data_IF_825558955813
#
_entry.id   IF_825558955813
#
_cell.length_a   1.000
_cell.length_b   1.000
_cell.length_c   1.000
_cell.angle_alpha   90.00
_cell.angle_beta   90.00
_cell.angle_gamma   90.00
#
_symmetry.space_group_name_H-M   'P 1'
#
loop_
_entity.id
_entity.type
_entity.pdbx_description
1 polymer ?
#
# COMPACT_ATOMS: atom_id res chain seq x y z
N UNK A 1 31.15 41.10 -9.96
CA UNK A 1 32.16 40.85 -9.73
C UNK A 1 32.10 39.43 -9.42
N UNK A 2 33.25 39.02 -10.85
CA UNK A 2 33.63 37.65 -10.46
C UNK A 2 33.93 36.30 -9.72
N UNK A 3 33.12 36.06 -8.73
CA UNK A 3 33.43 35.47 -7.51
C UNK A 3 33.53 34.58 -7.91
N UNK A 4 35.11 33.51 -7.47
CA UNK A 4 35.77 32.87 -7.51
C UNK A 4 34.96 31.58 -6.95
N UNK A 5 34.58 30.52 -6.97
CA UNK A 5 33.81 29.19 -6.15
C UNK A 5 35.11 29.32 -5.25
N UNK A 6 34.51 28.95 -4.03
CA UNK A 6 34.87 28.86 -2.31
C UNK A 6 35.90 27.48 -2.69
N UNK A 7 37.05 27.57 -2.24
CA UNK A 7 38.26 27.14 -1.47
C UNK A 7 37.85 25.86 -0.29
N UNK A 8 36.99 24.93 -0.75
CA UNK A 8 36.67 23.42 0.11
C UNK A 8 37.56 22.89 0.26
N UNK A 9 37.88 23.14 1.88
CA UNK A 9 39.33 22.35 2.33
C UNK A 9 37.72 20.68 3.17
N UNK A 10 38.40 19.70 2.99
CA UNK A 10 38.28 18.67 3.79
C UNK A 10 38.26 18.47 4.82
N UNK A 11 37.38 18.15 5.97
CA UNK A 11 37.38 17.93 7.09
C UNK A 11 37.34 19.05 8.27
N UNK A 12 37.10 20.27 7.57
CA UNK A 12 36.44 21.74 8.46
C UNK A 12 35.32 21.73 8.29
N UNK A 13 34.39 21.96 9.57
CA UNK A 13 32.91 21.12 9.94
C UNK A 13 32.21 22.78 9.13
N UNK A 14 33.09 23.59 8.00
CA UNK A 14 32.69 24.84 7.21
C UNK A 14 32.08 24.86 6.40
N UNK A 15 30.67 25.54 5.96
CA UNK A 15 29.61 25.87 5.38
C UNK A 15 30.37 25.69 3.62
N UNK A 16 30.13 24.72 2.33
CA UNK A 16 30.25 25.05 1.45
C UNK A 16 30.36 26.45 0.84
N UNK A 17 29.35 27.31 1.22
CA UNK A 17 29.35 28.20 1.07
C UNK A 17 29.18 29.04 1.94
N UNK A 18 29.52 30.70 2.29
CA UNK A 18 30.00 31.64 2.92
C UNK A 18 28.14 31.83 3.43
N UNK A 19 27.81 32.06 4.84
CA UNK A 19 26.17 32.13 5.19
C UNK A 19 25.65 33.91 4.96
N UNK A 20 24.61 33.89 4.45
CA UNK A 20 24.47 35.29 4.11
C UNK A 20 24.44 36.26 5.06
N UNK A 21 24.22 37.11 4.90
CA UNK A 21 24.64 38.47 6.11
C UNK A 21 23.41 38.55 6.93
N UNK A 22 22.19 38.14 6.41
CA UNK A 22 20.83 38.04 6.78
C UNK A 22 20.47 36.85 7.49
N UNK A 23 21.57 35.81 7.48
CA UNK A 23 21.37 34.49 8.06
C UNK A 23 21.74 34.37 9.34
N UNK A 24 23.54 35.51 9.22
CA UNK A 24 24.33 35.91 10.90
C UNK A 24 23.27 36.69 11.33
N UNK A 25 22.59 37.70 10.73
CA UNK A 25 21.93 38.61 11.95
C UNK A 25 20.58 38.05 12.37
N UNK A 26 20.09 36.63 11.87
CA UNK A 26 18.41 36.20 12.41
C UNK A 26 18.64 35.53 13.49
N UNK A 27 17.94 36.44 14.48
CA UNK A 27 17.43 35.63 15.57
C UNK A 27 16.76 34.56 15.55
N UNK A 28 16.93 33.56 16.52
CA UNK A 28 16.23 32.37 16.50
C UNK A 28 15.02 32.53 16.43
N UNK A 29 13.96 31.93 16.44
CA UNK A 29 12.29 31.51 16.60
C UNK A 29 12.27 30.84 17.83
N UNK A 30 11.55 31.09 18.90
CA UNK A 30 11.11 30.61 20.19
C UNK A 30 10.95 29.05 20.06
N UNK A 31 10.67 28.64 18.30
CA UNK A 31 10.59 27.05 17.86
C UNK A 31 11.30 26.76 17.85
N UNK A 32 12.45 27.28 16.96
CA UNK A 32 13.84 26.60 16.81
C UNK A 32 14.32 26.74 18.25
N UNK A 33 14.59 27.52 19.41
CA UNK A 33 15.03 27.35 20.22
C UNK A 33 14.90 26.01 20.80
N UNK A 34 13.57 25.91 21.33
CA UNK A 34 12.90 24.66 21.45
C UNK A 34 13.55 23.31 21.03
N UNK A 35 13.50 23.36 19.60
CA UNK A 35 13.77 22.27 18.95
C UNK A 35 15.31 21.99 18.98
N UNK A 36 16.28 23.12 19.32
CA UNK A 36 17.68 23.09 19.56
C UNK A 36 17.98 22.29 20.99
N UNK A 37 16.75 22.54 22.27
CA UNK A 37 17.19 21.36 23.20
C UNK A 37 17.07 20.41 22.89
N UNK A 38 17.73 19.22 23.41
CA UNK A 38 18.04 18.07 23.51
C UNK A 38 16.67 17.55 23.94
N UNK A 39 16.46 16.71 23.29
CA UNK A 39 15.22 15.39 23.45
C UNK A 39 15.37 15.37 25.01
N UNK A 40 14.69 15.05 26.25
CA UNK A 40 14.72 14.96 27.15
C UNK A 40 14.74 13.37 27.08
N UNK A 41 15.88 13.32 28.51
CA UNK A 41 16.28 11.75 28.52
C UNK A 41 15.46 10.78 29.50
N UNK A 42 14.50 10.21 28.94
CA UNK A 42 13.39 8.97 29.42
C UNK A 42 14.21 8.10 29.99
N UNK A 43 15.33 7.71 29.95
CA UNK A 43 16.29 6.86 30.43
C UNK A 43 16.50 6.87 31.98
N UNK A 44 15.97 6.27 32.73
CA UNK A 44 15.90 5.35 34.54
C UNK A 44 17.37 5.08 34.64
N UNK A 45 18.23 6.10 34.95
CA UNK A 45 19.56 5.60 35.68
C UNK A 45 21.10 6.08 34.93
N UNK A 46 21.99 5.57 35.59
CA UNK A 46 23.08 5.00 34.90
C UNK A 46 23.31 4.46 33.59
N UNK A 47 23.29 4.41 32.54
CA UNK A 47 24.07 3.85 31.20
C UNK A 47 24.48 5.07 30.66
N UNK A 48 25.63 5.19 30.57
CA UNK A 48 26.19 6.20 29.76
C UNK A 48 27.17 5.33 29.26
N UNK A 49 27.45 5.04 27.81
CA UNK A 49 27.88 4.82 26.61
C UNK A 49 27.49 2.65 26.68
N UNK A 50 26.51 2.61 25.49
CA UNK A 50 26.74 1.35 25.55
C UNK A 50 27.57 0.50 24.46
N UNK A 51 28.24 -0.50 24.58
CA UNK A 51 29.37 -0.96 24.03
C UNK A 51 29.01 -1.19 22.32
N UNK A 52 29.13 -0.50 20.97
CA UNK A 52 28.15 -0.17 19.59
C UNK A 52 29.30 -2.00 19.47
N UNK A 53 28.39 -3.10 18.70
CA UNK A 53 28.56 -4.12 18.76
C UNK A 53 28.75 -4.36 16.63
N UNK A 54 30.25 -4.26 16.52
CA UNK A 54 30.63 -4.28 15.15
C UNK A 54 30.19 -5.48 14.35
N UNK A 55 29.38 -6.29 14.40
CA UNK A 55 28.78 -7.49 13.01
C UNK A 55 27.61 -7.22 12.74
N UNK A 56 27.96 -7.65 11.66
CA UNK A 56 27.10 -8.19 10.00
C UNK A 56 26.08 -7.94 9.62
N UNK A 57 25.82 -6.49 8.96
CA UNK A 57 25.17 -5.84 8.13
C UNK A 57 25.17 -3.93 8.04
N UNK A 58 26.52 -3.73 8.41
CA UNK A 58 26.34 -2.46 8.26
C UNK A 58 25.24 -1.39 8.75
N UNK A 59 24.18 -1.95 10.02
CA UNK A 59 23.60 -1.23 10.82
C UNK A 59 23.59 -1.44 12.34
N UNK A 60 23.90 -0.39 12.69
CA UNK A 60 23.91 -1.13 14.39
C UNK A 60 22.78 -0.99 14.87
N UNK A 61 22.32 -2.51 15.37
CA UNK A 61 21.73 -3.42 15.88
C UNK A 61 22.04 -3.25 17.28
N UNK A 62 21.46 -2.59 17.87
CA UNK A 62 21.72 -2.80 19.65
C UNK A 62 21.06 -4.19 19.88
N UNK A 63 21.76 -5.01 19.92
CA UNK A 63 20.86 -6.72 20.32
C UNK A 63 21.45 -6.38 21.64
N UNK A 64 20.69 -6.43 22.27
CA UNK A 64 20.77 -7.00 24.13
C UNK A 64 21.43 -8.17 24.16
N UNK A 65 22.03 -7.99 25.17
CA UNK A 65 22.85 -9.71 25.69
C UNK A 65 21.26 -10.31 26.13
N UNK A 66 21.59 -11.53 25.66
CA UNK A 66 20.49 -12.68 26.38
C UNK A 66 20.52 -13.14 27.61
N UNK A 67 20.09 -12.56 28.01
CA UNK A 67 20.67 -13.72 29.74
C UNK A 67 20.41 -14.95 29.52
N UNK A 68 21.88 -15.46 30.28
CA UNK A 68 21.99 -16.97 30.61
C UNK A 68 20.68 -17.97 30.97
N UNK A 69 20.41 -17.10 31.86
CA UNK A 69 18.96 -17.72 32.25
C UNK A 69 17.91 -17.93 31.06
N UNK A 70 17.61 -16.71 30.26
CA UNK A 70 16.62 -17.04 28.84
C UNK A 70 16.98 -18.24 28.43
N UNK A 71 18.16 -18.70 28.15
CA UNK A 71 18.95 -19.49 27.37
C UNK A 71 18.73 -20.87 27.73
N UNK A 72 18.74 -20.71 29.19
CA UNK A 72 18.68 -22.35 29.95
C UNK A 72 17.02 -22.38 30.25
N UNK A 73 16.30 -21.36 30.24
CA UNK A 73 14.81 -21.83 30.69
C UNK A 73 14.08 -22.40 29.71
N UNK A 74 13.35 -23.16 30.18
CA UNK A 74 11.62 -24.05 28.91
C UNK A 74 10.82 -22.94 29.43
N UNK A 75 9.87 -23.07 27.57
CA UNK A 75 8.88 -22.55 27.34
C UNK A 75 8.12 -22.34 28.03
N UNK A 76 7.28 -21.44 28.88
CA UNK A 76 5.80 -21.79 29.74
C UNK A 76 4.61 -22.32 28.94
N UNK A 77 3.77 -22.91 29.45
CA UNK A 77 2.77 -23.65 28.52
C UNK A 77 1.96 -22.70 27.83
N UNK A 78 2.10 -21.21 28.70
CA UNK A 78 1.01 -19.99 27.35
C UNK A 78 2.10 -19.67 26.45
N UNK A 79 3.35 -19.58 26.51
CA UNK A 79 4.05 -19.36 25.14
C UNK A 79 4.39 -20.21 24.36
N UNK A 80 3.93 -21.78 24.99
CA UNK A 80 3.49 -23.18 23.56
C UNK A 80 2.50 -22.64 23.04
N UNK A 81 1.51 -22.49 23.81
CA UNK A 81 0.03 -22.07 22.82
C UNK A 81 0.31 -20.70 22.17
N UNK A 82 0.70 -19.84 22.83
CA UNK A 82 0.88 -18.50 21.63
C UNK A 82 2.23 -18.84 20.26
N UNK A 83 3.47 -19.78 20.48
CA UNK A 83 3.51 -19.98 19.59
C UNK A 83 3.00 -21.14 18.64
N UNK A 84 1.99 -22.07 18.71
CA UNK A 84 0.93 -22.25 17.84
C UNK A 84 0.47 -21.28 16.96
N UNK A 85 0.03 -21.50 15.62
CA UNK A 85 -0.48 -20.66 14.52
C UNK A 85 -1.85 -20.24 15.13
N UNK A 86 -2.17 -18.77 14.57
CA UNK A 86 -3.35 -17.96 15.31
C UNK A 86 -4.56 -19.21 14.32
N UNK A 87 -5.33 -19.70 15.56
CA UNK A 87 -6.72 -20.58 14.64
C UNK A 87 -7.55 -19.41 14.34
N UNK A 88 -7.96 -19.81 13.32
CA UNK A 88 -9.57 -18.98 12.38
C UNK A 88 -10.43 -19.17 13.82
N UNK A 89 -10.90 -17.79 13.91
CA UNK A 89 -12.31 -17.83 15.02
C UNK A 89 -13.36 -19.21 13.96
N UNK A 90 -14.09 -19.27 15.34
CA UNK A 90 -15.54 -20.23 14.65
C UNK A 90 -16.50 -19.46 13.07
N UNK A 91 -16.50 -18.25 13.38
CA UNK A 91 -17.49 -17.58 12.59
C UNK A 91 -16.51 -17.25 11.23
N UNK A 92 -15.50 -17.84 10.97
CA UNK A 92 -14.77 -16.82 9.87
C UNK A 92 -15.14 -17.65 8.95
N UNK A 93 -15.96 -17.41 7.79
CA UNK A 93 -16.42 -17.42 6.50
C UNK A 93 -15.07 -17.20 5.61
N UNK A 94 -14.38 -18.22 5.14
CA UNK A 94 -13.38 -17.96 4.37
C UNK A 94 -13.57 -17.31 3.27
N UNK A 95 -13.57 -16.10 2.48
CA UNK A 95 -14.28 -15.73 1.49
C UNK A 95 -13.70 -16.13 0.26
N UNK A 96 -13.00 -17.78 0.41
CA UNK A 96 -12.41 -18.13 -1.00
C UNK A 96 -12.02 -19.64 -0.06
N UNK A 97 -13.30 -20.80 -1.11
CA UNK A 97 -12.67 -22.03 -0.88
C UNK A 97 -10.80 -21.98 -1.57
N UNK A 98 -9.97 -22.06 -0.66
CA UNK A 98 -8.57 -22.81 -0.72
C UNK A 98 -7.78 -21.67 -0.97
N UNK A 99 -6.37 -21.23 -0.41
CA UNK A 99 -5.40 -20.89 -0.55
C UNK A 99 -4.79 -21.63 -2.58
N UNK A 100 -5.70 -21.97 -3.34
CA UNK A 100 -5.26 -22.48 -4.49
C UNK A 100 -4.08 -21.73 -5.09
N UNK A 101 -3.92 -20.39 -5.11
CA UNK A 101 -3.59 -19.50 -6.05
C UNK A 101 -2.36 -19.11 -5.29
N UNK A 102 -1.56 -19.26 -4.31
CA UNK A 102 -0.08 -19.44 -4.08
C UNK A 102 0.87 -20.28 -4.76
N UNK A 103 0.14 -22.06 -5.01
CA UNK A 103 0.47 -22.84 -5.65
C UNK A 103 -0.18 -23.95 -6.05
N UNK A 104 -1.43 -23.43 -6.88
CA UNK A 104 -2.19 -24.86 -7.02
C UNK A 104 -1.85 -25.20 -8.24
N UNK A 105 -1.48 -26.55 -8.43
CA UNK A 105 -1.82 -27.89 -9.05
C UNK A 105 -3.21 -27.62 -9.74
N UNK A 106 -3.21 -26.72 -11.15
CA UNK A 106 -4.80 -26.37 -11.53
C UNK A 106 -5.33 -27.98 -11.64
N UNK A 107 -6.83 -28.58 -11.78
CA UNK A 107 -7.12 -29.82 -11.26
C UNK A 107 -7.72 -29.25 -12.82
N UNK A 108 -6.77 -30.57 -13.82
CA UNK A 108 -6.57 -30.50 -14.79
C UNK A 108 -8.28 -31.08 -15.36
N UNK A 109 -8.89 -30.25 -16.19
CA UNK A 109 -10.67 -31.11 -16.85
C UNK A 109 -10.35 -32.86 -17.22
N UNK A 110 -10.79 -33.01 -17.07
CA UNK A 110 -10.99 -34.61 -17.29
C UNK A 110 -10.90 -34.84 -19.19
N UNK A 111 -11.32 -33.94 -19.67
CA UNK A 111 -11.30 -33.69 -21.06
C UNK A 111 -9.87 -33.42 -21.37
N UNK A 112 -9.22 -32.53 -21.18
CA UNK A 112 -7.89 -32.62 -21.16
C UNK A 112 -6.43 -33.54 -20.74
N UNK A 113 -6.83 -34.62 -19.76
CA UNK A 113 -6.47 -35.62 -19.11
C UNK A 113 -6.41 -36.58 -20.27
N UNK A 114 -7.84 -36.76 -21.10
CA UNK A 114 -8.09 -37.74 -22.49
C UNK A 114 -7.80 -37.31 -23.84
N UNK A 115 -7.15 -36.12 -23.83
CA UNK A 115 -6.65 -35.02 -25.00
C UNK A 115 -5.41 -35.81 -25.78
N UNK A 116 -5.63 -36.80 -26.86
CA UNK A 116 -4.22 -37.32 -27.48
C UNK A 116 -3.46 -36.16 -27.86
N UNK A 117 -2.14 -36.19 -27.27
CA UNK A 117 -0.91 -35.77 -28.01
C UNK A 117 -1.06 -35.11 -29.39
N UNK A 118 -0.93 -33.86 -29.68
CA UNK A 118 -0.48 -33.30 -30.96
C UNK A 118 0.60 -33.53 -31.88
N UNK A 119 0.54 -33.83 -32.46
CA UNK A 119 1.67 -34.09 -33.89
C UNK A 119 3.10 -33.52 -33.43
N UNK A 120 2.52 -32.23 -33.11
CA UNK A 120 2.95 -30.79 -33.20
C UNK A 120 3.92 -30.82 -31.96
N UNK A 121 2.64 -30.88 -30.61
CA UNK A 121 3.04 -30.83 -29.24
C UNK A 121 4.49 -31.57 -28.88
N UNK A 122 4.26 -33.01 -29.63
CA UNK A 122 5.13 -34.46 -29.17
C UNK A 122 6.78 -33.66 -30.08
N UNK A 123 6.38 -32.91 -31.19
CA UNK A 123 7.69 -32.14 -32.12
C UNK A 123 8.20 -31.25 -30.91
N UNK A 124 7.56 -29.89 -30.55
CA UNK A 124 8.03 -28.89 -29.60
C UNK A 124 8.37 -29.37 -28.75
N UNK A 125 7.65 -30.42 -27.86
CA UNK A 125 8.11 -31.29 -26.49
C UNK A 125 9.96 -31.65 -26.60
N UNK A 126 10.42 -32.16 -28.08
CA UNK A 126 11.50 -32.95 -27.94
C UNK A 126 12.88 -31.54 -27.76
N UNK A 127 13.49 -31.84 -26.74
CA UNK A 127 14.71 -30.62 -26.50
C UNK A 127 14.72 -30.28 -27.65
N UNK A 128 16.04 -29.39 -27.72
CA UNK A 128 16.61 -28.91 -28.87
C UNK A 128 18.11 -29.63 -28.98
N UNK A 129 18.53 -30.16 -30.38
CA UNK A 129 19.60 -31.30 -30.00
C UNK A 129 20.84 -30.16 -29.98
N UNK A 130 22.04 -30.18 -29.32
CA UNK A 130 23.26 -28.82 -28.60
C UNK A 130 23.92 -28.82 -29.98
N UNK A 131 23.90 -27.85 -29.72
CA UNK A 131 25.18 -27.19 -31.30
C UNK A 131 26.17 -27.97 -31.67
N UNK A 132 26.62 -28.43 -32.67
CA UNK A 132 27.36 -29.69 -32.92
C UNK A 132 29.10 -29.53 -31.93
N UNK A 133 29.42 -27.95 -31.49
CA UNK A 133 30.93 -28.05 -30.73
C UNK A 133 30.14 -27.81 -29.07
N UNK A 134 29.19 -28.21 -28.68
CA UNK A 134 28.85 -28.57 -27.36
C UNK A 134 29.50 -28.92 -26.84
N UNK A 135 30.28 -28.75 -25.58
CA UNK A 135 31.13 -29.50 -24.89
C UNK A 135 30.21 -29.22 -23.59
N UNK A 136 30.12 -29.90 -22.84
CA UNK A 136 29.68 -30.12 -21.73
C UNK A 136 30.47 -29.71 -20.39
N UNK A 137 30.00 -28.97 -19.35
CA UNK A 137 30.68 -28.42 -18.05
C UNK A 137 31.91 -29.02 -17.62
N UNK A 138 33.24 -29.01 -17.94
CA UNK A 138 34.34 -29.05 -17.40
C UNK A 138 33.78 -29.30 -15.60
N UNK A 139 34.72 -30.49 -15.36
CA UNK A 139 34.56 -31.18 -14.08
C UNK A 139 36.00 -30.24 -13.19
N UNK A 140 35.36 -29.95 -11.92
CA UNK A 140 35.22 -28.45 -10.78
C UNK A 140 37.38 -28.44 -10.52
N UNK A 141 37.66 -29.09 -10.98
CA UNK A 141 39.65 -29.12 -10.86
C UNK A 141 40.46 -28.83 -12.39
N UNK A 142 39.87 -27.62 -12.24
CA UNK A 142 41.10 -27.27 -13.84
C UNK A 142 42.26 -27.02 -13.25
N UNK A 143 42.88 -27.92 -13.55
CA UNK A 143 44.39 -28.20 -13.35
C UNK A 143 45.08 -26.47 -14.31
N UNK A 144 45.39 -25.76 -13.51
CA UNK A 144 45.69 -24.49 -14.51
C UNK A 144 47.13 -25.17 -15.16
N UNK A 145 47.20 -25.03 -16.45
CA UNK A 145 48.53 -25.31 -17.07
C UNK A 145 49.90 -24.13 -16.34
N UNK A 146 50.84 -25.06 -16.42
CA UNK A 146 52.09 -24.04 -16.14
C UNK A 146 52.32 -23.10 -17.22
N UNK A 147 51.89 -22.85 -18.65
CA UNK A 147 51.61 -21.95 -19.30
C UNK A 147 50.97 -20.35 -18.79
N UNK A 148 49.62 -20.84 -18.18
CA UNK A 148 48.72 -19.73 -17.33
C UNK A 148 49.31 -19.44 -16.08
N UNK A 149 49.80 -20.23 -15.49
CA UNK A 149 50.62 -19.76 -14.43
C UNK A 149 51.75 -18.83 -14.50
N UNK A 150 52.69 -19.08 -15.58
CA UNK A 150 53.59 -18.22 -16.11
C UNK A 150 53.45 -16.91 -16.58
N UNK A 151 51.67 -16.69 -17.02
CA UNK A 151 51.86 -15.61 -18.03
C UNK A 151 51.54 -14.47 -17.26
N UNK A 152 52.46 -13.29 -18.40
CA UNK A 152 52.11 -11.86 -17.50
C UNK A 152 51.19 -11.19 -18.10
N UNK A 153 50.67 -10.09 -17.56
CA UNK A 153 49.43 -9.45 -18.10
C UNK A 153 50.55 -8.80 -18.92
N UNK A 154 49.67 -8.26 -20.13
CA UNK A 154 49.78 -7.43 -21.39
C UNK A 154 50.20 -5.98 -20.86
N UNK A 155 50.83 -5.19 -21.69
CA UNK A 155 50.89 -4.09 -21.27
C UNK A 155 49.34 -3.36 -21.31
N UNK A 156 48.29 -3.48 -21.94
CA UNK A 156 47.32 -3.11 -21.90
C UNK A 156 46.39 -3.00 -20.79
N UNK A 157 46.25 -4.25 -19.92
CA UNK A 157 45.90 -4.86 -19.20
C UNK A 157 46.63 -4.68 -18.33
N UNK A 158 48.15 -3.88 -17.51
CA UNK A 158 48.69 -3.46 -16.54
C UNK A 158 48.22 -1.71 -16.92
N UNK A 159 48.08 -1.45 -18.18
CA UNK A 159 47.57 0.57 -18.31
C UNK A 159 45.76 -0.04 -17.69
N UNK A 160 45.26 -0.69 -17.68
CA UNK A 160 43.92 -0.78 -17.66
C UNK A 160 43.77 -1.00 -15.62
N UNK A 161 44.46 -1.98 -15.20
CA UNK A 161 44.94 -1.78 -13.89
C UNK A 161 45.52 -0.47 -13.34
N UNK A 162 46.05 -0.14 -13.67
CA UNK A 162 46.16 1.63 -13.40
C UNK A 162 45.34 2.25 -12.33
N UNK A 163 44.74 2.89 -11.39
CA UNK A 163 44.39 3.37 -10.84
C UNK A 163 44.24 4.58 -11.71
N UNK A 164 42.62 5.32 -11.79
CA UNK A 164 42.41 6.02 -12.35
C UNK A 164 42.87 7.43 -11.97
N UNK A 165 43.88 7.88 -12.08
CA UNK A 165 44.32 9.65 -11.72
C UNK A 165 43.35 10.66 -11.84
N UNK A 166 43.09 11.00 -10.43
CA UNK A 166 41.62 12.22 -10.53
C UNK A 166 42.63 13.02 -9.86
N UNK A 167 42.18 14.84 -10.51
CA UNK A 167 43.17 15.76 -9.85
C UNK A 167 42.09 15.41 -8.20
N UNK A 168 43.21 16.39 -7.26
CA UNK A 168 42.78 16.38 -5.64
C UNK A 168 41.50 17.67 -5.98
N UNK A 169 40.40 17.15 -5.61
CA UNK A 169 39.40 18.10 -5.60
C UNK A 169 38.17 17.64 -5.65
N UNK A 170 36.90 17.99 -5.66
CA UNK A 170 35.27 18.11 -6.09
C UNK A 170 35.59 17.47 -7.42
N UNK A 171 35.03 16.30 -8.26
CA UNK A 171 34.64 15.84 -9.03
C UNK A 171 34.42 16.66 -10.65
N UNK A 172 33.97 17.79 -9.65
CA UNK A 172 32.74 18.70 -10.57
C UNK A 172 32.91 20.21 -10.00
N UNK A 173 33.05 20.95 -11.01
CA UNK A 173 33.20 22.35 -10.30
C UNK A 173 31.86 22.18 -9.56
N UNK A 174 31.67 22.98 -8.41
CA UNK A 174 30.12 23.20 -7.56
C UNK A 174 30.11 24.52 -8.38
N UNK A 175 29.29 24.49 -9.31
CA UNK A 175 28.65 25.79 -9.85
C UNK A 175 27.58 26.37 -8.89
N UNK A 176 26.52 27.02 -9.49
CA UNK A 176 25.39 27.91 -8.32
C UNK A 176 24.84 26.71 -7.55
N UNK A 177 24.26 27.06 -6.66
CA UNK A 177 23.82 25.82 -5.57
C UNK A 177 22.39 25.53 -6.46
N UNK A 178 21.88 26.29 -7.13
CA UNK A 178 20.66 26.21 -8.05
C UNK A 178 21.23 24.98 -9.52
N UNK A 179 22.32 24.81 -9.54
CA UNK A 179 22.61 24.41 -11.28
C UNK A 179 22.47 23.07 -11.07
N UNK A 180 22.46 22.03 -12.17
CA UNK A 180 22.53 20.57 -12.08
C UNK A 180 24.03 20.36 -11.75
N UNK A 181 24.47 19.81 -11.17
CA UNK A 181 25.91 18.94 -10.52
C UNK A 181 26.56 18.12 -11.53
N UNK A 182 25.44 17.89 -12.60
CA UNK A 182 25.76 17.48 -13.85
C UNK A 182 25.49 18.53 -15.33
N UNK A 183 27.07 18.46 -15.96
CA UNK A 183 26.25 19.62 -17.32
C UNK A 183 25.31 18.61 -18.07
N UNK A 184 24.21 19.05 -17.94
CA UNK A 184 23.31 18.62 -19.27
C UNK A 184 23.07 19.07 -20.60
N UNK A 185 23.13 18.60 -21.34
CA UNK A 185 23.26 18.99 -22.59
C UNK A 185 22.18 19.76 -22.97
N UNK A 186 22.14 20.75 -23.78
CA UNK A 186 21.43 21.89 -24.46
C UNK A 186 19.91 21.58 -24.23
N UNK A 187 19.94 20.65 -25.41
CA UNK A 187 19.28 19.82 -26.53
C UNK A 187 18.29 19.14 -25.11
N UNK A 188 18.82 18.75 -23.85
CA UNK A 188 18.23 17.86 -23.05
C UNK A 188 17.43 18.65 -22.36
N UNK A 189 18.18 19.80 -21.86
CA UNK A 189 17.00 20.91 -21.37
C UNK A 189 16.15 21.30 -21.70
N UNK A 190 15.78 21.66 -23.22
CA UNK A 190 15.29 22.49 -23.89
C UNK A 190 14.45 21.31 -24.51
N UNK A 191 14.36 19.54 -24.17
CA UNK A 191 13.41 18.83 -24.79
C UNK A 191 11.86 18.92 -24.06
N UNK A 192 11.23 18.81 -25.13
CA UNK A 192 9.51 18.98 -24.55
C UNK A 192 9.07 17.36 -25.15
N UNK A 193 8.15 16.92 -24.12
CA UNK A 193 7.18 15.76 -24.42
C UNK A 193 6.65 15.72 -25.95
N UNK A 194 6.41 14.69 -26.34
CA UNK A 194 6.10 14.61 -27.71
C UNK A 194 4.55 14.60 -27.65
N UNK A 195 4.05 15.01 -28.91
CA UNK A 195 2.28 14.61 -28.66
C UNK A 195 1.72 13.64 -28.30
N UNK A 196 2.33 12.38 -28.67
CA UNK A 196 1.84 10.35 -27.70
C UNK A 196 2.20 10.95 -26.17
N UNK A 197 3.54 11.21 -26.01
CA UNK A 197 4.38 11.28 -24.24
C UNK A 197 2.36 12.28 -23.71
N UNK A 198 2.42 13.10 -24.51
CA UNK A 198 1.21 13.79 -23.71
C UNK A 198 -0.27 13.28 -23.64
N UNK A 199 -0.24 12.51 -24.23
CA UNK A 199 -1.95 11.45 -24.51
C UNK A 199 -1.80 10.94 -23.50
N UNK A 200 -0.80 9.96 -23.81
CA UNK A 200 -0.11 8.84 -22.41
C UNK A 200 -0.04 9.54 -21.39
N UNK A 201 -0.05 10.59 -20.81
CA UNK A 201 0.37 11.63 -19.64
C UNK A 201 -1.24 11.36 -19.19
N UNK A 202 -2.08 12.17 -19.79
CA UNK A 202 -3.57 11.84 -19.54
C UNK A 202 -3.88 11.03 -18.50
N UNK A 203 -4.33 11.31 -17.17
CA UNK A 203 -5.10 10.37 -16.54
C UNK A 203 -6.11 9.51 -17.46
N UNK A 204 -6.34 8.39 -16.95
CA UNK A 204 -7.64 7.60 -17.63
C UNK A 204 -8.81 8.00 -17.22
N UNK A 205 -9.81 8.21 -17.98
CA UNK A 205 -11.18 9.26 -18.14
C UNK A 205 -12.00 7.80 -17.05
N UNK A 206 -12.64 8.16 -16.10
CA UNK A 206 -14.03 7.81 -15.84
C UNK A 206 -14.79 7.30 -16.36
N UNK A 207 -14.84 5.80 -16.01
CA UNK A 207 -15.93 5.22 -16.72
C UNK A 207 -17.15 5.64 -17.41
N UNK A 208 -17.67 5.31 -18.31
CA UNK A 208 -19.08 6.07 -18.30
C UNK A 208 -20.17 5.31 -17.24
N UNK A 209 -21.16 6.15 -16.94
CA UNK A 209 -21.70 6.16 -15.27
C UNK A 209 -21.16 6.12 -14.37
N UNK A 210 -19.61 6.61 -14.39
CA UNK A 210 -19.17 6.68 -13.01
C UNK A 210 -19.61 7.75 -11.97
N UNK A 211 -20.34 7.45 -10.70
CA UNK A 211 -20.93 8.73 -9.62
C UNK A 211 -20.23 8.52 -8.37
N UNK A 212 -20.08 9.44 -8.15
CA UNK A 212 -18.96 9.64 -7.08
C UNK A 212 -19.89 8.42 -5.59
N UNK A 213 -18.83 8.11 -5.06
CA UNK A 213 -19.70 7.93 -3.50
C UNK A 213 -20.34 8.94 -2.67
N UNK A 214 -21.97 8.41 -3.10
CA UNK A 214 -22.80 9.52 -2.19
C UNK A 214 -22.39 10.24 -0.73
N UNK A 215 -22.04 11.14 -0.28
CA UNK A 215 -22.04 11.93 0.92
C UNK A 215 -22.76 11.06 1.86
N UNK A 216 -21.50 11.01 2.94
CA UNK A 216 -22.26 10.35 4.13
C UNK A 216 -23.39 10.80 5.07
N UNK A 217 -23.65 12.50 4.82
CA UNK A 217 -24.50 13.42 5.02
C UNK A 217 -25.45 13.75 3.79
N UNK A 218 -26.72 13.21 4.05
CA UNK A 218 -27.78 13.68 3.59
C UNK A 218 -28.20 15.28 4.25
N UNK A 219 -28.14 16.04 2.62
CA UNK A 219 -28.24 17.74 3.40
C UNK A 219 -30.20 17.65 3.47
N UNK A 220 -30.30 17.51 4.05
CA UNK A 220 -32.17 18.09 4.51
C UNK A 220 -31.95 19.21 3.51
N UNK A 221 -33.38 18.96 2.78
CA UNK A 221 -33.40 19.92 2.19
C UNK A 221 -34.47 21.04 2.93
N UNK A 222 -34.21 21.85 2.20
CA UNK A 222 -35.10 23.23 2.53
C UNK A 222 -36.72 23.22 2.81
N UNK A 223 -36.97 22.56 1.85
CA UNK A 223 -38.66 22.03 2.01
C UNK A 223 -38.67 20.98 3.04
N UNK A 224 -37.91 20.46 3.58
CA UNK A 224 -38.43 19.15 4.61
C UNK A 224 -37.84 19.76 6.24
N UNK A 225 -36.42 20.76 6.13
CA UNK A 225 -36.57 21.51 7.26
C UNK A 225 -37.60 22.18 7.98
N UNK A 226 -38.40 23.12 6.20
CA UNK A 226 -39.50 23.89 6.98
C UNK A 226 -40.68 23.42 6.52
N UNK A 227 -41.12 21.78 7.00
CA UNK A 227 -42.19 21.43 7.14
C UNK A 227 -42.92 21.36 7.99
N UNK A 228 -44.31 21.89 7.99
CA UNK A 228 -45.45 21.57 9.04
C UNK A 228 -46.05 20.45 8.40
N UNK A 229 -46.04 19.47 9.56
CA UNK A 229 -47.39 18.85 10.38
C UNK A 229 -48.35 19.48 9.30
N UNK A 230 -49.19 18.49 8.95
CA UNK A 230 -50.68 18.66 8.49
C UNK A 230 -51.45 18.27 9.54
N UNK A 231 -52.48 19.20 9.94
CA UNK A 231 -53.18 18.96 10.91
C UNK A 231 -54.03 17.95 11.59
N UNK A 232 -54.31 16.59 10.32
CA UNK A 232 -54.55 15.04 10.31
C UNK A 232 -53.55 14.63 10.93
N UNK A 233 -51.80 15.22 10.80
CA UNK A 233 -50.53 14.05 11.42
C UNK A 233 -50.65 14.63 12.72
N UNK A 234 -50.94 15.82 12.90
CA UNK A 234 -51.36 16.57 14.36
C UNK A 234 -52.06 15.62 15.40
N UNK A 235 -53.65 15.56 14.85
CA UNK A 235 -54.64 14.68 16.06
C UNK A 235 -53.90 12.61 16.06
N UNK A 236 -53.65 12.49 14.98
CA UNK A 236 -52.91 10.77 14.96
C UNK A 236 -51.14 10.78 15.90
N UNK A 237 -50.87 12.09 15.80
CA UNK A 237 -50.05 11.94 17.38
C UNK A 237 -50.08 12.04 18.47
N UNK A 238 -51.40 12.36 18.49
CA UNK A 238 -51.92 12.42 19.34
C UNK A 238 -52.21 11.17 20.28
N UNK A 239 -51.38 9.97 21.59
CA UNK A 239 -51.23 9.04 21.68
C UNK A 239 -53.14 8.58 22.24
N UNK A 240 -53.66 7.28 21.12
CA UNK A 240 -54.78 6.46 21.72
C UNK A 240 -55.04 6.35 23.18
N UNK A 241 -55.56 7.29 23.66
CA UNK A 241 -56.04 6.88 25.04
C UNK A 241 -57.18 5.62 25.23
N UNK A 242 -57.27 4.39 25.18
CA UNK A 242 -58.04 3.38 25.27
C UNK A 242 -58.75 4.07 26.92
N UNK A 243 -60.30 3.23 26.48
CA UNK A 243 -61.43 3.79 27.79
C UNK A 243 -60.93 2.64 28.18
N UNK A 244 -61.36 2.96 30.04
CA UNK A 244 -61.30 1.96 30.61
C UNK A 244 -62.17 -0.03 30.14
N UNK A 245 -61.57 -1.04 30.63
CA UNK A 245 -62.01 -2.31 30.46
C UNK A 245 -63.42 -2.28 30.43
N UNK A 246 -64.42 -1.93 31.81
CA UNK A 246 -65.37 -1.73 32.12
C UNK A 246 -66.32 -0.81 30.25
N UNK A 247 -65.81 -0.41 29.60
CA UNK A 247 -66.49 0.53 28.67
C UNK A 247 -66.35 -0.32 27.32
N UNK A 248 -65.28 -1.03 27.12
CA UNK A 248 -64.89 -1.98 25.92
C UNK A 248 -65.67 -3.38 26.02
N UNK A 249 -66.26 -3.60 27.26
CA UNK A 249 -66.74 -5.21 27.29
C UNK A 249 -67.95 -5.39 26.75
N UNK A 250 -68.96 -3.94 26.68
CA UNK A 250 -69.85 -4.05 26.00
C UNK A 250 -70.50 -3.11 25.17
N UNK A 251 -70.27 -3.52 23.89
CA UNK A 251 -70.59 -2.59 22.50
C UNK A 251 -72.11 -3.32 22.13
N UNK A 252 -73.39 -2.77 22.68
CA UNK A 252 -74.93 -3.33 22.17
C UNK A 252 -74.98 -3.56 20.77
N UNK A 253 -74.04 -2.71 19.68
CA UNK A 253 -74.05 -2.79 18.42
C UNK A 253 -73.06 -3.56 18.15
N UNK A 254 -72.21 -3.95 18.84
CA UNK A 254 -71.47 -5.42 17.95
C UNK A 254 -71.75 -6.37 16.77
N UNK A 255 -73.13 -6.54 17.12
CA UNK A 255 -73.74 -7.34 15.95
C UNK A 255 -74.51 -6.46 14.74
N UNK A 256 -74.53 -5.55 15.00
CA UNK A 256 -75.11 -4.37 14.08
C UNK A 256 -74.32 -3.91 13.34
N UNK A 257 -74.59 -4.26 11.78
CA UNK A 257 -73.78 -3.86 10.75
C UNK A 257 -73.64 -2.11 10.61
N UNK A 258 -72.77 -1.52 10.92
CA UNK A 258 -72.73 0.06 10.72
C UNK A 258 -73.40 0.25 9.58
N UNK A 259 -74.30 1.44 10.07
CA UNK A 259 -75.16 2.47 8.68
C UNK A 259 -74.19 2.68 7.27
N UNK A 260 -72.68 3.19 7.98
CA UNK A 260 -71.34 3.43 7.14
C UNK A 260 -71.35 2.33 6.17
N UNK A 261 -71.02 1.21 6.93
CA UNK A 261 -70.49 -0.35 6.29
C UNK A 261 -71.62 -1.01 5.05
N UNK A 262 -73.06 -0.84 5.33
CA UNK A 262 -74.37 -0.83 4.44
C UNK A 262 -74.05 0.30 3.34
N UNK A 263 -73.67 1.33 3.10
CA UNK A 263 -73.63 2.32 2.43
C UNK A 263 -72.08 2.05 1.90
N UNK A 264 -71.62 0.91 2.14
CA UNK A 264 -70.26 1.39 1.53
C UNK A 264 -69.69 0.45 0.03
N UNK A 265 -69.36 1.10 -0.99
CA UNK A 265 -69.44 0.55 -2.18
C UNK A 265 -67.59 -0.12 -2.50
N UNK A 266 -67.40 -1.03 -3.24
CA UNK A 266 -66.60 -1.92 -3.34
C UNK A 266 -65.33 -0.98 -3.50
N UNK A 267 -64.36 -0.94 -3.49
CA UNK A 267 -63.32 -0.41 -4.32
C UNK A 267 -63.10 -0.73 -6.10
N UNK A 268 -62.89 -0.05 -6.75
CA UNK A 268 -62.58 -0.64 -8.18
C UNK A 268 -61.59 -1.76 -8.28
N UNK A 269 -60.43 -1.86 -7.70
CA UNK A 269 -59.24 -2.76 -7.44
C UNK A 269 -60.44 -3.43 -6.37
N UNK A 270 -60.82 -4.10 -5.87
CA UNK A 270 -61.24 -5.20 -5.12
C UNK A 270 -62.25 -5.61 -6.77
N UNK A 271 -63.20 -4.74 -6.95
CA UNK A 271 -64.41 -5.20 -7.77
C UNK A 271 -63.69 -6.31 -9.20
N UNK A 272 -62.48 -5.50 -9.90
CA UNK A 272 -61.48 -6.06 -10.52
C UNK A 272 -61.10 -7.40 -10.22
N UNK A 273 -60.29 -7.39 -9.07
CA UNK A 273 -60.14 -8.82 -8.29
C UNK A 273 -61.46 -10.10 -8.21
N UNK A 274 -62.80 -9.50 -7.81
CA UNK A 274 -63.47 -10.33 -8.23
C UNK A 274 -63.88 -10.96 -9.07
N UNK A 275 -63.53 -10.59 -9.83
CA UNK A 275 -64.36 -10.75 -11.70
C UNK A 275 -63.43 -12.39 -11.60
N UNK A 276 -63.71 -13.07 -12.37
CA UNK A 276 -63.25 -14.97 -12.38
C UNK A 276 -62.17 -14.95 -13.56
N UNK A 277 -60.99 -15.23 -12.99
CA UNK A 277 -60.37 -15.44 -14.27
C UNK A 277 -60.70 -16.56 -15.10
N UNK A 278 -60.06 -15.48 -16.34
CA UNK A 278 -60.52 -16.81 -17.77
C UNK A 278 -59.09 -17.12 -17.93
N UNK A 279 -59.02 -19.04 -17.51
CA UNK A 279 -58.20 -19.67 -18.17
C UNK A 279 -58.14 -20.24 -19.51
#
# INVERSE_FOLDING_TARGET
MLDRPPKLVWGNQDHLWPMSPTALRASATPRLERLALSKRNFQTGRKICRPEFSYSCGRTSVIWEVSPLAMTTESTERVKVLALPKQAPPEYLGDRPENEFSCSIWTVADGAKRCPSRERSDYLARPKTPHRDYTGNKEVETLVPRSAQRGMATSRVEDLARPKSRPAGPFFDPGHPEQSIWKVNGKARSASATQRLLELSKPKGLADGWVNNREVMWPVSRSARRNQPTERLGQLSVPIIRATMDHVQFDPDAFLVKETAKKARCSQRTEELAQPLTR
#
